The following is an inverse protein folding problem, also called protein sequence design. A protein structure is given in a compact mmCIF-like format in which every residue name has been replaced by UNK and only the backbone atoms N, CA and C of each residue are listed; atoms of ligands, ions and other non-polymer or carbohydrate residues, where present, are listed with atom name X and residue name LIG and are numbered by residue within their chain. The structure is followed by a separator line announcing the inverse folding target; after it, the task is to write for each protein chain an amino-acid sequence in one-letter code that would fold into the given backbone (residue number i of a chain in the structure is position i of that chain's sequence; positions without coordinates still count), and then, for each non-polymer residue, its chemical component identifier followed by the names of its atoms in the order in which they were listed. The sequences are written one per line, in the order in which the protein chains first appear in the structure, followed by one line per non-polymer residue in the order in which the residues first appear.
data_IF_559745983880
#
_entry.id   IF_559745983880
#
_cell.length_a   1.000
_cell.length_b   1.000
_cell.length_c   1.000
_cell.angle_alpha   90.00
_cell.angle_beta   90.00
_cell.angle_gamma   90.00
#
_symmetry.space_group_name_H-M   'P 1'
#
loop_
_entity.id
_entity.type
_entity.pdbx_description
1 polymer ?
#
# COMPACT_ATOMS: atom_id res chain seq x y z
N UNK A 1 16.04 12.76 23.48
CA UNK A 1 14.36 12.79 22.65
C UNK A 1 15.06 13.12 21.43
N UNK A 2 16.12 13.29 20.79
CA UNK A 2 16.50 13.23 19.48
C UNK A 2 16.22 11.71 18.30
N UNK A 3 16.22 10.65 18.95
CA UNK A 3 16.12 9.47 18.27
C UNK A 3 14.37 9.16 18.07
N UNK A 4 13.65 9.33 18.87
CA UNK A 4 12.34 9.24 18.65
C UNK A 4 11.83 10.24 17.59
N UNK A 5 11.65 11.45 17.81
CA UNK A 5 11.16 12.72 16.80
C UNK A 5 12.11 12.25 15.51
N UNK A 6 13.26 11.28 15.40
CA UNK A 6 14.11 11.20 13.95
C UNK A 6 12.95 10.25 13.13
N UNK A 7 12.84 9.24 14.29
CA UNK A 7 12.27 8.04 13.47
C UNK A 7 10.93 8.17 13.62
N UNK A 8 9.71 8.72 14.07
CA UNK A 8 8.73 9.33 13.76
C UNK A 8 8.84 10.25 12.42
N UNK A 9 9.45 11.07 12.32
CA UNK A 9 9.54 12.14 10.89
C UNK A 9 10.01 11.42 9.74
N UNK A 10 10.69 10.23 9.78
CA UNK A 10 11.14 9.65 9.04
C UNK A 10 9.76 8.15 8.28
N UNK A 11 9.20 8.11 9.29
CA UNK A 11 8.16 7.46 9.46
C UNK A 11 6.83 8.06 8.61
N UNK A 12 6.56 9.06 8.77
CA UNK A 12 5.71 10.00 8.23
C UNK A 12 5.86 10.60 6.96
N UNK A 13 7.43 10.77 6.35
CA UNK A 13 7.83 10.96 5.31
C UNK A 13 7.27 9.91 4.37
N UNK A 14 7.81 9.08 4.82
CA UNK A 14 7.53 7.33 3.89
C UNK A 14 6.42 7.12 4.06
N UNK A 15 5.57 7.21 5.05
CA UNK A 15 3.80 7.03 4.80
C UNK A 15 3.29 8.25 3.85
N UNK A 16 3.30 9.62 3.57
CA UNK A 16 3.28 10.22 2.80
C UNK A 16 3.35 9.91 1.71
N UNK A 17 4.64 9.43 1.14
CA UNK A 17 5.29 8.75 -0.20
C UNK A 17 4.30 7.42 -0.32
N UNK A 18 4.31 6.69 0.12
CA UNK A 18 3.39 5.55 -0.42
C UNK A 18 1.70 6.29 -0.17
N UNK A 19 1.23 7.00 0.25
CA UNK A 19 0.25 7.49 0.01
C UNK A 19 -0.10 8.92 -1.22
N UNK A 20 1.15 9.34 -1.45
CA UNK A 20 1.14 10.23 -2.45
C UNK A 20 1.15 9.55 -4.04
N UNK A 21 2.13 8.19 -3.77
CA UNK A 21 2.42 7.11 -4.67
C UNK A 21 0.69 6.81 -5.75
N UNK A 22 0.30 6.13 -4.44
CA UNK A 22 -0.98 5.68 -4.30
C UNK A 22 -1.99 6.48 -5.13
N UNK A 23 -2.06 7.54 -4.79
CA UNK A 23 -3.31 8.84 -5.00
C UNK A 23 -2.98 9.21 -6.41
N UNK A 24 -1.32 9.56 -7.05
CA UNK A 24 -0.75 9.89 -7.82
C UNK A 24 -0.78 9.09 -8.82
N UNK A 25 -0.47 8.13 -9.03
CA UNK A 25 -1.12 6.64 -9.97
C UNK A 25 -2.29 6.51 -10.43
N UNK A 26 -3.36 7.06 -9.14
CA UNK A 26 -4.85 6.90 -9.49
C UNK A 26 -5.24 7.63 -10.48
N UNK A 27 -4.80 8.91 -10.25
CA UNK A 27 -5.17 10.51 -11.10
C UNK A 27 -4.52 9.59 -12.29
N UNK A 28 -3.28 9.47 -12.30
CA UNK A 28 -2.61 9.51 -13.69
C UNK A 28 -3.09 8.11 -14.66
N UNK A 29 -3.33 7.29 -13.96
CA UNK A 29 -4.18 6.14 -14.89
C UNK A 29 -5.74 6.11 -14.90
N UNK A 30 -6.42 7.38 -14.37
CA UNK A 30 -7.39 7.92 -14.95
C UNK A 30 -7.61 9.02 -15.65
N UNK A 31 -6.48 9.55 -15.89
CA UNK A 31 -6.07 10.43 -16.98
C UNK A 31 -6.18 10.09 -18.01
N UNK A 32 -4.98 9.35 -18.13
CA UNK A 32 -4.77 8.56 -19.64
C UNK A 32 -5.84 7.72 -19.66
N UNK A 33 -6.81 6.98 -18.97
CA UNK A 33 -7.84 6.46 -19.07
C UNK A 33 -9.26 6.87 -20.15
N UNK A 34 -9.34 7.94 -19.31
CA UNK A 34 -9.96 8.91 -19.82
C UNK A 34 -9.85 9.43 -21.79
N UNK A 35 -8.41 9.80 -21.65
CA UNK A 35 -8.38 10.47 -22.81
C UNK A 35 -8.26 9.58 -23.84
N UNK A 36 -8.08 8.43 -23.84
CA UNK A 36 -8.14 7.19 -24.46
C UNK A 36 -9.68 6.40 -24.59
N UNK A 37 -10.47 6.62 -23.76
CA UNK A 37 -11.72 6.16 -24.04
C UNK A 37 -12.02 7.28 -25.25
N UNK A 38 -11.51 8.47 -25.05
CA UNK A 38 -12.43 9.98 -25.66
C UNK A 38 -11.82 9.71 -27.41
N UNK A 39 -10.83 8.98 -27.36
CA UNK A 39 -10.10 8.58 -28.67
C UNK A 39 -10.51 7.15 -29.29
N UNK A 40 -11.85 6.52 -28.94
CA UNK A 40 -12.54 5.33 -28.50
C UNK A 40 -11.16 3.99 -28.77
N UNK A 41 -10.06 3.96 -28.07
CA UNK A 41 -8.53 3.08 -28.40
C UNK A 41 -9.18 1.28 -27.48
N UNK A 42 -9.30 0.70 -28.49
CA UNK A 42 -9.28 -0.69 -27.48
C UNK A 42 -7.99 -1.31 -26.77
N UNK A 43 -8.65 -2.50 -25.36
CA UNK A 43 -7.77 -2.38 -24.51
C UNK A 43 -7.56 -1.24 -23.13
N UNK A 44 -7.99 0.12 -23.37
CA UNK A 44 -8.03 1.15 -22.57
C UNK A 44 -7.98 0.20 -20.93
N UNK A 45 -8.92 -0.65 -20.51
CA UNK A 45 -9.83 -1.12 -19.26
C UNK A 45 -7.74 -1.97 -18.95
N UNK A 46 -7.76 -3.16 -19.84
CA UNK A 46 -6.57 -4.00 -19.42
C UNK A 46 -5.47 -3.11 -19.08
N UNK A 47 -4.88 -1.60 -19.71
CA UNK A 47 -3.93 -1.21 -19.14
C UNK A 47 -4.36 -0.40 -18.03
N UNK A 48 -5.39 0.32 -18.05
CA UNK A 48 -5.67 0.97 -16.61
C UNK A 48 -5.31 0.39 -15.54
N UNK A 49 -6.46 -1.29 -15.63
CA UNK A 49 -6.17 -1.99 -14.26
C UNK A 49 -4.89 -2.33 -14.02
N UNK A 50 -3.37 -2.57 -15.33
CA UNK A 50 -2.45 -2.85 -15.04
C UNK A 50 -1.45 -1.82 -14.62
N UNK A 51 -1.60 -0.49 -14.84
CA UNK A 51 -1.23 0.81 -14.03
C UNK A 51 -1.68 1.02 -12.57
N UNK A 52 -2.83 0.83 -12.27
CA UNK A 52 -3.83 1.18 -11.00
C UNK A 52 -2.78 -0.20 -10.17
N UNK A 53 -2.82 -1.38 -10.65
CA UNK A 53 -2.24 -2.06 -9.83
C UNK A 53 -0.89 -2.04 -9.46
N UNK A 54 -0.21 -1.79 -10.36
CA UNK A 54 1.19 -1.57 -10.20
C UNK A 54 1.50 0.10 -9.24
N UNK A 55 0.49 0.98 -9.32
CA UNK A 55 0.64 1.93 -8.61
C UNK A 55 0.45 1.79 -7.02
N UNK A 56 -0.58 0.79 -6.61
CA UNK A 56 -1.35 0.42 -5.74
C UNK A 56 -0.03 -0.25 -4.76
N UNK A 57 0.45 -1.47 -5.71
CA UNK A 57 1.35 -2.63 -4.78
C UNK A 57 3.00 -1.33 -4.92
N UNK A 58 3.41 -0.48 -5.62
CA UNK A 58 4.55 0.23 -5.21
C UNK A 58 4.02 1.36 -3.57
N UNK A 59 2.72 1.72 -3.71
CA UNK A 59 2.27 2.72 -2.23
C UNK A 59 2.37 1.75 -1.46
N UNK A 60 1.65 0.31 -1.20
CA UNK A 60 1.92 -0.82 -0.22
C UNK A 60 3.64 -1.28 0.01
N UNK A 61 3.85 -1.60 -0.66
CA UNK A 61 5.46 -1.27 -0.70
C UNK A 61 5.97 -0.18 0.52
N UNK A 62 5.77 1.20 -0.01
CA UNK A 62 6.12 2.06 0.88
C UNK A 62 5.43 2.40 2.11
N UNK A 63 4.19 2.42 1.98
CA UNK A 63 3.58 2.30 3.71
C UNK A 63 4.05 0.87 4.32
N UNK A 64 4.66 -0.16 3.87
CA UNK A 64 5.02 -1.54 4.49
C UNK A 64 6.32 -0.91 5.44
N UNK A 65 7.23 -0.54 4.91
CA UNK A 65 8.06 0.20 5.19
C UNK A 65 8.03 1.35 6.31
N UNK A 66 7.25 2.09 6.36
CA UNK A 66 6.66 3.50 7.39
C UNK A 66 6.26 2.55 8.22
N UNK A 67 5.33 1.63 8.15
CA UNK A 67 5.47 0.79 10.06
C UNK A 67 6.56 0.19 10.70
N UNK A 68 7.45 -0.07 9.49
CA UNK A 68 8.23 -0.51 10.13
C UNK A 68 9.21 0.13 10.96
N UNK A 69 9.31 1.02 10.20
CA UNK A 69 10.11 1.73 10.85
C UNK A 69 9.40 2.55 11.97
N UNK A 70 8.29 2.55 12.28
CA UNK A 70 7.28 3.13 13.68
C UNK A 70 7.21 2.23 14.32
N UNK A 71 7.61 1.25 13.89
CA UNK A 71 7.32 -0.27 15.36
C UNK A 71 8.36 -0.55 16.02
N UNK A 72 9.62 -0.41 15.41
CA UNK A 72 11.13 -0.33 15.91
C UNK A 72 11.79 1.05 16.91
N UNK A 73 10.92 2.07 17.04
CA UNK A 73 11.34 3.18 17.40
C UNK A 73 11.03 3.81 18.64
N UNK A 74 9.45 2.97 18.80
CA UNK A 74 8.70 3.33 19.98
C UNK A 74 9.40 2.97 21.30
N UNK A 75 10.04 3.39 22.10
CA UNK A 75 10.24 2.82 23.58
C UNK A 75 9.06 2.52 24.56
N UNK A 76 9.36 0.85 24.91
CA UNK A 76 8.01 0.10 25.14
C UNK A 76 7.24 1.07 26.48
N UNK A 77 6.30 1.38 26.60
CA UNK A 77 5.25 1.87 27.06
C UNK A 77 4.39 1.05 26.90
N UNK A 78 3.42 0.61 28.14
CA UNK A 78 2.63 -0.24 27.92
C UNK A 78 0.78 -0.01 27.20
N UNK A 79 0.62 1.58 27.16
CA UNK A 79 -0.09 2.18 26.13
C UNK A 79 0.37 2.27 24.68
N UNK A 80 1.72 2.85 24.88
CA UNK A 80 2.05 2.68 23.82
C UNK A 80 1.62 2.18 22.31
N UNK A 81 2.64 0.73 23.15
CA UNK A 81 2.93 -0.58 22.71
C UNK A 81 1.07 -1.13 22.28
N UNK A 82 0.35 -0.75 22.94
CA UNK A 82 -1.29 -1.10 22.65
C UNK A 82 -1.93 -0.33 21.46
N UNK A 83 -1.72 0.86 21.49
CA UNK A 83 -2.34 1.55 20.33
C UNK A 83 -1.52 1.37 18.87
N UNK A 84 0.14 1.05 18.84
CA UNK A 84 0.56 0.64 17.95
C UNK A 84 0.07 -1.21 17.73
N UNK A 85 0.20 -1.83 18.92
CA UNK A 85 -0.44 -3.11 17.60
C UNK A 85 -1.84 -3.14 17.58
N UNK A 86 -2.67 -2.22 17.61
CA UNK A 86 -4.25 -2.11 17.35
C UNK A 86 -3.42 -1.47 15.62
N UNK A 87 -2.99 -0.80 15.43
CA UNK A 87 -2.32 0.09 14.10
C UNK A 87 -1.66 -0.50 13.39
N UNK A 88 -1.02 -1.81 13.70
CA UNK A 88 -0.65 -2.65 12.99
C UNK A 88 -1.13 -4.03 12.86
N UNK A 89 -2.57 -4.33 13.71
CA UNK A 89 -3.31 -5.21 13.50
C UNK A 89 -4.34 -4.56 12.38
N UNK A 90 -5.03 -3.82 12.49
CA UNK A 90 -5.65 -3.10 11.29
C UNK A 90 -5.26 -3.12 10.32
N UNK A 91 -4.07 -2.54 9.82
CA UNK A 91 -2.96 -2.65 9.14
C UNK A 91 -3.01 -3.66 8.38
N UNK A 92 -2.62 -4.79 9.27
CA UNK A 92 -1.77 -6.39 8.30
C UNK A 92 -3.67 -6.98 8.14
N UNK A 93 -4.62 -6.50 8.79
CA UNK A 93 -5.71 -6.98 8.01
C UNK A 93 -6.69 -6.29 7.02
N UNK A 94 -6.26 -5.23 7.16
CA UNK A 94 -6.18 -4.39 5.66
C UNK A 94 -5.86 -5.04 3.97
N UNK A 95 -4.78 -4.54 4.39
CA UNK A 95 -3.80 -4.85 3.08
C UNK A 95 -4.06 -6.67 2.91
N UNK A 96 -4.13 -7.48 4.17
CA UNK A 96 -4.88 -8.68 3.61
C UNK A 96 -5.90 -8.96 2.76
N UNK A 97 -7.03 -8.35 3.28
CA UNK A 97 -8.50 -8.37 2.98
C UNK A 97 -8.56 -7.85 1.52
N UNK A 98 -7.36 -6.66 1.42
CA UNK A 98 -7.55 -5.70 -0.32
C UNK A 98 -7.05 -7.39 -1.11
N UNK A 99 -5.53 -8.03 -0.68
CA UNK A 99 -4.89 -8.69 -1.49
C UNK A 99 -6.07 -10.01 -1.72
N UNK A 100 -6.83 -10.41 -0.65
CA UNK A 100 -7.89 -11.56 -1.20
C UNK A 100 -8.75 -10.53 -2.04
N UNK A 101 -9.23 -9.61 -2.21
CA UNK A 101 -10.52 -9.21 -3.22
C UNK A 101 -9.75 -9.22 -4.42
N UNK A 102 -8.57 -8.63 -4.71
CA UNK A 102 -7.99 -8.72 -5.50
C UNK A 102 -6.96 -10.00 -6.94
N UNK A 103 -7.06 -10.92 -5.59
CA UNK A 103 -6.73 -12.13 -5.88
C UNK A 103 -7.42 -13.31 -6.05
N UNK A 104 -8.77 -12.98 -5.24
CA UNK A 104 -9.78 -13.86 -4.99
C UNK A 104 -9.20 -15.38 -4.72
N UNK A 105 -7.72 -15.54 -4.18
CA UNK A 105 -7.34 -16.81 -3.62
C UNK A 105 -6.87 -16.21 -1.71
N UNK A 106 -6.56 -16.58 -1.25
CA UNK A 106 -6.02 -16.69 0.49
C UNK A 106 -4.74 -16.77 0.49
N UNK A 107 -3.39 -15.70 0.64
CA UNK A 107 -2.00 -15.39 0.36
C UNK A 107 -1.47 -16.97 0.90
N UNK A 108 -1.64 -17.89 1.80
CA UNK A 108 -1.61 -18.86 1.65
C UNK A 108 -1.83 -20.21 0.73
N UNK A 109 -2.62 -19.63 -0.36
CA UNK A 109 -2.71 -20.94 -1.66
C UNK A 109 -2.06 -20.55 -2.39
N UNK A 110 -0.91 -21.25 -2.34
CA UNK A 110 0.12 -21.56 -3.08
C UNK A 110 -0.49 -21.80 -4.58
N UNK A 111 0.21 -21.58 -5.68
CA UNK A 111 -0.20 -21.41 -7.23
C UNK A 111 0.58 -22.74 -7.31
N UNK A 112 -1.01 -23.80 -7.41
CA UNK A 112 -0.89 -24.89 -8.37
C UNK A 112 0.15 -25.00 -9.60
N UNK A 113 1.20 -25.08 -9.40
CA UNK A 113 2.33 -25.13 -10.59
C UNK A 113 1.69 -25.97 -11.53
N UNK A 114 0.95 -26.16 -12.42
CA UNK A 114 0.17 -26.89 -13.91
C UNK A 114 1.47 -27.10 -14.30
N UNK A 115 1.91 -28.66 -13.92
CA UNK A 115 2.75 -29.06 -15.06
C UNK A 115 1.67 -29.78 -16.42
#
# INVERSE_FOLDING_TARGET
MEFQDLVETIGRTVDLAGVAAVVGGVILATGIAISRLARREEGTYRRFRRFLGRSILLGLELLVAADIIRTVAVTPTLESVAVLAGIVLIRTFLSWSLELEITGRWPWQKAEAVD
#
